data_IF_618441849531
#
_entry.id   IF_618441849531
#
_cell.length_a   1.000
_cell.length_b   1.000
_cell.length_c   1.000
_cell.angle_alpha   90.00
_cell.angle_beta   90.00
_cell.angle_gamma   90.00
#
_symmetry.space_group_name_H-M   'P 1'
#
loop_
_entity.id
_entity.type
_entity.pdbx_description
1 polymer ?
#
# COMPACT_ATOMS: atom_id res chain seq x y z
N UNK A 1 -8.48 -14.76 27.73
CA UNK A 1 -7.30 -14.03 28.34
C UNK A 1 -6.03 -14.94 28.04
N UNK A 2 -5.41 -15.23 27.10
CA UNK A 2 -4.30 -15.87 27.46
C UNK A 2 -3.25 -14.90 27.63
N UNK A 3 -2.21 -14.61 28.90
CA UNK A 3 -1.61 -14.09 28.99
C UNK A 3 -0.24 -14.55 27.81
N UNK A 4 -0.14 -13.73 27.17
CA UNK A 4 1.23 -13.07 26.47
C UNK A 4 2.51 -13.40 27.55
N UNK A 5 3.37 -14.39 28.02
CA UNK A 5 4.69 -14.79 28.49
C UNK A 5 5.42 -13.83 27.85
N UNK A 6 6.48 -12.95 28.31
CA UNK A 6 7.97 -12.70 28.02
C UNK A 6 8.30 -14.10 27.28
N UNK A 7 8.69 -14.18 26.63
CA UNK A 7 9.74 -15.12 25.87
C UNK A 7 9.57 -16.25 24.57
N UNK A 8 8.34 -15.23 23.98
CA UNK A 8 8.14 -16.04 22.09
C UNK A 8 8.92 -15.25 21.00
N UNK A 9 9.23 -14.06 20.80
CA UNK A 9 10.26 -13.64 20.36
C UNK A 9 11.69 -13.67 20.43
N UNK A 10 12.46 -14.32 20.24
CA UNK A 10 13.88 -14.49 20.34
C UNK A 10 14.54 -13.09 20.46
N UNK A 11 15.40 -12.89 21.04
CA UNK A 11 16.68 -11.84 21.00
C UNK A 11 16.84 -11.17 20.13
N UNK A 12 17.36 -12.53 18.68
CA UNK A 12 17.83 -12.22 17.87
C UNK A 12 16.95 -11.46 16.83
N UNK A 13 15.18 -11.80 16.71
CA UNK A 13 14.26 -11.22 16.46
C UNK A 13 14.28 -9.73 16.50
N UNK A 14 14.60 -9.54 17.58
CA UNK A 14 14.59 -7.74 18.34
C UNK A 14 16.05 -7.40 18.35
N UNK A 15 16.38 -7.67 17.44
CA UNK A 15 17.66 -6.99 16.61
C UNK A 15 17.33 -5.93 15.38
N UNK A 16 16.30 -5.55 15.24
CA UNK A 16 15.91 -4.84 14.00
C UNK A 16 16.51 -5.04 12.70
N UNK A 17 16.75 -6.17 12.16
CA UNK A 17 17.14 -7.01 11.22
C UNK A 17 16.01 -7.61 10.44
N UNK A 18 14.71 -7.46 10.75
CA UNK A 18 13.28 -7.90 10.20
C UNK A 18 12.99 -7.13 9.80
N UNK A 19 12.64 -7.01 8.18
CA UNK A 19 11.43 -5.91 7.43
C UNK A 19 10.79 -6.86 7.85
N UNK A 20 9.53 -5.55 8.33
CA UNK A 20 8.21 -5.94 8.26
C UNK A 20 7.43 -4.94 7.84
N UNK A 21 5.93 -5.00 6.99
CA UNK A 21 5.09 -4.27 6.68
C UNK A 21 4.16 -4.63 6.28
N UNK A 22 2.64 -3.62 6.54
CA UNK A 22 1.73 -4.32 6.20
C UNK A 22 0.73 -3.69 5.45
N UNK A 23 -0.58 -3.84 5.65
CA UNK A 23 -1.69 -3.14 4.70
C UNK A 23 -2.91 -3.38 5.49
N UNK A 24 -3.47 -1.89 5.85
CA UNK A 24 -5.01 -1.66 6.49
C UNK A 24 -5.80 -2.54 5.56
N UNK A 25 -6.89 -3.20 5.81
CA UNK A 25 -8.29 -3.69 5.83
C UNK A 25 -9.42 -3.09 6.27
N UNK A 26 -10.58 -3.69 5.64
CA UNK A 26 -11.55 -2.86 6.48
C UNK A 26 -11.76 -4.32 7.71
N UNK A 27 -12.15 -3.27 9.01
CA UNK A 27 -12.21 -3.71 10.53
C UNK A 27 -10.52 -4.98 10.83
N UNK A 28 -9.61 -4.34 10.07
CA UNK A 28 -8.34 -5.22 10.55
C UNK A 28 -6.75 -4.94 9.54
N UNK A 29 -6.17 -5.42 9.89
CA UNK A 29 -4.87 -5.30 9.30
C UNK A 29 -4.03 -6.16 8.81
N UNK A 30 -3.28 -6.76 7.71
CA UNK A 30 -2.40 -7.51 7.07
C UNK A 30 -1.29 -7.21 7.55
N UNK A 31 -0.14 -7.99 8.52
CA UNK A 31 0.86 -7.88 8.60
C UNK A 31 1.68 -9.06 7.85
N UNK A 32 3.13 -8.62 7.22
CA UNK A 32 3.90 -9.51 6.61
C UNK A 32 5.19 -9.54 6.89
N UNK A 33 6.11 -11.12 7.46
CA UNK A 33 7.39 -10.50 7.62
C UNK A 33 8.13 -11.41 6.62
N UNK A 34 9.42 -11.57 6.50
CA UNK A 34 10.20 -12.05 5.69
C UNK A 34 9.35 -13.42 4.99
N UNK A 35 9.02 -14.23 6.13
CA UNK A 35 8.79 -15.73 5.45
C UNK A 35 7.49 -16.26 5.74
N UNK A 36 6.60 -15.08 6.19
CA UNK A 36 4.90 -15.67 6.18
C UNK A 36 4.38 -14.26 6.03
N UNK A 37 3.34 -14.40 6.15
CA UNK A 37 2.04 -13.48 6.54
C UNK A 37 0.81 -13.41 7.64
N UNK A 38 0.66 -12.61 7.87
CA UNK A 38 -0.81 -12.73 9.06
C UNK A 38 -1.91 -11.54 8.33
N UNK A 39 -3.23 -11.85 8.42
CA UNK A 39 -4.45 -10.83 8.49
C UNK A 39 -5.15 -10.81 9.82
N UNK A 40 -5.22 -10.06 10.98
CA UNK A 40 -6.50 -10.18 11.66
C UNK A 40 -7.82 -9.19 11.16
N UNK A 41 -8.92 -9.50 11.28
CA UNK A 41 -10.27 -8.84 11.41
C UNK A 41 -10.79 -8.81 12.25
N UNK A 42 -10.92 -8.13 13.01
CA UNK A 42 -12.45 -7.71 13.90
C UNK A 42 -14.15 -8.49 13.40
N UNK A 43 -14.20 -9.11 13.75
CA UNK A 43 -15.77 -9.59 13.38
C UNK A 43 -16.85 -8.41 14.43
N UNK A 44 -18.08 -8.44 13.56
CA UNK A 44 -18.92 -7.77 14.19
C UNK A 44 -19.52 -7.84 16.19
N UNK A 45 -19.93 -9.40 16.13
CA UNK A 45 -19.52 -10.06 16.90
C UNK A 45 -18.44 -9.68 18.41
N UNK A 46 -17.16 -8.96 17.65
CA UNK A 46 -15.75 -8.63 18.72
C UNK A 46 -14.90 -9.44 18.77
N UNK A 47 -14.92 -10.68 18.40
CA UNK A 47 -13.82 -11.64 18.32
C UNK A 47 -13.03 -11.41 17.01
N UNK A 48 -11.66 -11.65 16.94
CA UNK A 48 -11.08 -11.42 16.29
C UNK A 48 -10.45 -12.88 15.50
N UNK A 49 -10.75 -12.41 14.32
CA UNK A 49 -10.53 -13.54 12.77
C UNK A 49 -9.02 -13.15 12.44
N UNK A 50 -8.22 -14.33 12.65
CA UNK A 50 -7.31 -14.48 11.85
C UNK A 50 -6.90 -15.31 11.38
N UNK A 51 -5.86 -15.11 10.09
CA UNK A 51 -5.22 -15.92 8.72
C UNK A 51 -4.06 -15.73 8.85
N UNK A 52 -3.41 -17.52 8.25
CA UNK A 52 -1.95 -16.94 8.83
C UNK A 52 -1.50 -17.82 7.78
N UNK A 53 -0.58 -18.05 7.08
CA UNK A 53 0.35 -18.40 5.76
C UNK A 53 1.77 -17.94 6.00
N UNK A 54 2.52 -19.18 5.16
CA UNK A 54 3.94 -18.71 4.94
C UNK A 54 4.14 -18.40 3.42
N UNK A 55 5.09 -17.37 3.96
CA UNK A 55 5.48 -16.55 2.24
C UNK A 55 6.79 -17.31 1.44
N UNK A 56 6.06 -17.61 0.50
CA UNK A 56 7.66 -17.74 -0.93
C UNK A 56 7.80 -16.63 -1.31
N UNK A 57 8.82 -15.82 -1.12
CA UNK A 57 9.52 -14.96 -2.02
C UNK A 57 9.20 -15.31 -3.45
N UNK A 58 8.91 -14.72 -4.54
CA UNK A 58 8.70 -15.11 -5.75
C UNK A 58 10.02 -14.48 -6.74
N UNK A 59 10.81 -13.28 -6.32
CA UNK A 59 11.24 -12.91 -6.40
C UNK A 59 12.69 -13.49 -6.41
N UNK A 60 12.97 -14.42 -5.27
CA UNK A 60 14.33 -15.30 -4.81
C UNK A 60 14.58 -16.83 -5.77
N UNK A 61 13.22 -17.14 -6.34
CA UNK A 61 12.82 -18.20 -7.57
C UNK A 61 13.93 -18.15 -8.39
N UNK A 62 14.43 -17.35 -9.05
CA UNK A 62 15.06 -17.10 -10.35
C UNK A 62 16.73 -16.16 -10.31
N UNK A 63 17.17 -16.20 -10.95
CA UNK A 63 18.01 -14.62 -11.07
C UNK A 63 17.62 -13.61 -11.90
N UNK A 64 17.09 -14.02 -12.47
CA UNK A 64 16.20 -12.47 -13.86
C UNK A 64 15.59 -11.98 -12.72
N UNK A 65 14.71 -12.62 -11.99
CA UNK A 65 13.87 -11.91 -10.64
C UNK A 65 14.67 -11.32 -9.98
N UNK A 66 15.91 -10.90 -9.55
CA UNK A 66 16.86 -10.74 -8.79
C UNK A 66 16.97 -8.93 -9.58
N UNK A 67 16.94 -9.12 -11.05
CA UNK A 67 17.43 -7.83 -11.43
C UNK A 67 16.66 -6.43 -11.25
N UNK A 68 17.04 -5.15 -10.68
CA UNK A 68 16.90 -3.82 -10.99
C UNK A 68 15.59 -3.75 -11.40
N UNK A 69 14.49 -3.36 -11.03
CA UNK A 69 13.39 -3.14 -11.60
C UNK A 69 12.31 -3.86 -12.16
N UNK A 70 12.85 -5.02 -12.84
CA UNK A 70 11.83 -6.52 -12.66
C UNK A 70 11.76 -6.92 -11.42
N UNK A 71 12.62 -6.82 -10.18
CA UNK A 71 12.13 -7.29 -8.60
C UNK A 71 11.53 -6.54 -8.56
N UNK A 72 11.55 -5.66 -8.63
CA UNK A 72 10.17 -4.32 -7.92
C UNK A 72 8.72 -4.79 -8.55
N UNK A 73 8.42 -4.88 -9.89
CA UNK A 73 7.74 -5.15 -10.97
C UNK A 73 6.76 -6.40 -10.19
N UNK A 74 7.80 -7.49 -9.68
CA UNK A 74 7.35 -8.52 -9.74
C UNK A 74 6.95 -8.57 -7.87
N UNK A 75 7.53 -7.81 -6.97
CA UNK A 75 7.47 -7.66 -5.37
C UNK A 75 6.20 -6.81 -5.23
N UNK A 76 5.94 -6.22 -6.29
CA UNK A 76 4.03 -5.16 -6.44
C UNK A 76 3.54 -6.04 -6.45
N UNK A 77 3.16 -6.97 -7.87
CA UNK A 77 2.23 -7.90 -8.08
C UNK A 77 2.41 -8.96 -6.92
N UNK A 78 3.27 -9.18 -6.52
CA UNK A 78 3.07 -10.24 -5.04
C UNK A 78 2.66 -9.40 -4.26
N UNK A 79 2.84 -8.00 -3.66
CA UNK A 79 1.91 -7.82 -2.82
C UNK A 79 0.52 -6.99 -3.13
N UNK A 80 0.26 -6.96 -4.37
CA UNK A 80 -1.25 -6.96 -5.06
C UNK A 80 -1.94 -8.01 -4.78
N UNK A 81 -1.62 -8.95 -5.11
CA UNK A 81 -2.11 -10.31 -5.01
C UNK A 81 -2.51 -10.85 -3.16
N UNK A 82 -1.53 -10.63 -2.26
CA UNK A 82 -1.60 -10.55 -0.93
C UNK A 82 -2.88 -9.30 -0.23
N UNK A 83 -2.29 -8.24 -0.92
CA UNK A 83 -3.71 -7.00 -0.87
C UNK A 83 -4.78 -7.96 -1.08
N UNK A 84 -5.10 -8.05 -2.16
CA UNK A 84 -6.56 -8.28 -2.38
C UNK A 84 -7.03 -9.76 -2.03
N UNK A 85 -5.91 -10.19 -1.53
CA UNK A 85 -6.82 -11.83 -0.83
C UNK A 85 -6.93 -10.84 0.46
N UNK A 86 -6.70 -10.25 1.38
CA UNK A 86 -6.67 -9.58 2.62
C UNK A 86 -7.71 -8.45 2.51
N UNK A 87 -7.85 -8.10 1.49
CA UNK A 87 -9.26 -7.67 1.58
C UNK A 87 -10.38 -8.70 1.30
N UNK A 88 -10.38 -9.74 0.75
CA UNK A 88 -11.62 -10.81 0.55
C UNK A 88 -11.78 -11.09 1.64
N UNK A 89 -10.63 -11.84 2.54
CA UNK A 89 -11.22 -12.44 3.79
C UNK A 89 -11.02 -11.12 4.82
N UNK A 90 -11.21 -9.86 5.03
CA UNK A 90 -11.40 -8.58 5.67
C UNK A 90 -13.29 -8.91 5.33
N UNK A 91 -13.35 -8.89 3.98
CA UNK A 91 -14.90 -8.72 3.42
C UNK A 91 -15.69 -9.88 4.07
N UNK A 92 -15.50 -11.02 3.88
CA UNK A 92 -16.12 -12.41 4.19
C UNK A 92 -16.41 -12.48 5.94
N UNK A 93 -15.49 -12.29 6.69
CA UNK A 93 -15.34 -11.98 7.98
C UNK A 93 -15.96 -11.06 8.51
N UNK A 94 -16.58 -9.47 8.06
CA UNK A 94 -17.59 -8.34 7.90
C UNK A 94 -18.65 -9.28 7.87
N UNK A 95 -18.78 -10.15 6.85
CA UNK A 95 -20.04 -10.90 6.32
C UNK A 95 -20.87 -11.90 7.12
N UNK A 96 -20.22 -12.33 7.91
CA UNK A 96 -20.22 -14.04 8.85
C UNK A 96 -21.46 -13.77 9.39
N UNK A 97 -22.15 -12.45 10.19
CA UNK A 97 -23.11 -12.69 10.97
C UNK A 97 -24.57 -12.71 10.33
N UNK A 98 -24.54 -12.10 8.86
CA UNK A 98 -25.82 -12.55 7.96
C UNK A 98 -26.18 -13.76 6.95
N UNK A 99 -25.14 -14.76 7.21
CA UNK A 99 -25.10 -16.10 6.50
C UNK A 99 -25.44 -17.26 6.90
N UNK A 100 -25.91 -17.45 8.43
CA UNK A 100 -26.22 -18.77 8.89
C UNK A 100 -27.02 -19.87 8.21
N UNK A 101 -27.66 -19.52 6.91
CA UNK A 101 -28.31 -20.46 6.44
C UNK A 101 -27.92 -20.00 4.69
N UNK A 102 -28.07 -19.35 3.60
CA UNK A 102 -28.28 -19.37 2.68
C UNK A 102 -26.65 -19.47 1.71
N UNK A 103 -25.83 -19.92 2.59
CA UNK A 103 -24.08 -20.27 1.26
C UNK A 103 -24.22 -20.70 0.09
N UNK A 104 -25.03 -21.56 -0.66
CA UNK A 104 -24.65 -22.21 -1.86
C UNK A 104 -25.41 -21.63 -2.92
N UNK A 105 -26.80 -20.63 -3.06
CA UNK A 105 -26.61 -20.25 -4.20
C UNK A 105 -26.72 -18.68 -4.40
N UNK A 106 -26.57 -18.15 -3.62
CA UNK A 106 -25.46 -16.51 -4.25
C UNK A 106 -24.36 -16.77 -4.85
N UNK A 107 -23.77 -17.40 -4.95
CA UNK A 107 -22.10 -17.32 -5.38
C UNK A 107 -22.05 -17.77 -6.68
N UNK A 108 -23.03 -17.73 -7.90
CA UNK A 108 -23.02 -17.48 -9.03
C UNK A 108 -23.12 -16.38 -10.00
N UNK A 109 -24.21 -15.74 -9.55
CA UNK A 109 -24.76 -14.53 -10.03
C UNK A 109 -24.10 -13.44 -9.24
N UNK A 110 -23.16 -13.67 -7.89
CA UNK A 110 -22.34 -12.83 -7.24
C UNK A 110 -20.54 -12.63 -8.32
N UNK A 111 -20.37 -13.61 -9.14
CA UNK A 111 -19.29 -13.70 -9.86
C UNK A 111 -19.08 -12.58 -10.89
N UNK A 112 -20.21 -12.57 -11.71
CA UNK A 112 -20.50 -11.49 -13.11
C UNK A 112 -20.57 -10.10 -12.33
N UNK A 113 -21.46 -9.77 -11.31
CA UNK A 113 -21.75 -8.57 -10.58
C UNK A 113 -20.12 -7.90 -10.03
N UNK A 114 -19.53 -8.76 -9.45
CA UNK A 114 -18.16 -8.78 -8.61
C UNK A 114 -17.27 -8.31 -10.27
N UNK A 115 -17.23 -9.12 -10.97
CA UNK A 115 -16.18 -8.79 -12.00
C UNK A 115 -16.73 -7.40 -12.94
N UNK A 116 -17.75 -7.04 -13.11
CA UNK A 116 -18.54 -5.67 -13.27
C UNK A 116 -18.01 -4.72 -12.56
N UNK A 117 -18.04 -4.30 -11.09
CA UNK A 117 -17.92 -3.72 -10.08
C UNK A 117 -15.95 -3.44 -10.41
N UNK A 118 -15.79 -4.78 -10.33
CA UNK A 118 -14.04 -4.82 -10.32
C UNK A 118 -13.67 -3.78 -11.94
N UNK A 119 -13.97 -3.95 -13.10
CA UNK A 119 -13.94 -3.46 -14.45
C UNK A 119 -14.38 -2.01 -14.38
N UNK A 120 -15.62 -1.62 -13.63
CA UNK A 120 -15.90 -0.25 -13.58
C UNK A 120 -15.10 0.36 -13.13
N UNK A 121 -14.47 -0.42 -11.49
CA UNK A 121 -13.94 0.64 -10.56
C UNK A 121 -12.37 0.81 -11.08
N UNK A 122 -11.67 -0.25 -11.99
CA UNK A 122 -10.52 -0.12 -12.74
C UNK A 122 -10.21 0.97 -13.94
N UNK A 123 -11.85 1.04 -14.45
CA UNK A 123 -12.00 1.92 -15.51
C UNK A 123 -12.16 3.11 -15.11
N UNK A 124 -12.45 3.70 -14.00
CA UNK A 124 -13.11 4.83 -13.22
C UNK A 124 -11.29 5.28 -13.17
N UNK A 125 -10.79 4.11 -12.69
CA UNK A 125 -8.98 4.61 -12.30
C UNK A 125 -8.57 4.65 -13.32
N UNK A 126 -8.34 4.26 -14.54
CA UNK A 126 -7.96 4.69 -15.52
C UNK A 126 -8.30 6.09 -16.17
N UNK A 127 -10.07 6.40 -16.09
CA UNK A 127 -10.59 7.84 -16.58
C UNK A 127 -9.98 8.74 -15.65
N UNK A 128 -9.71 8.60 -14.60
CA UNK A 128 -9.44 9.56 -13.49
C UNK A 128 -8.25 10.01 -13.41
N UNK A 129 -7.39 8.83 -13.59
CA UNK A 129 -5.93 9.34 -13.21
C UNK A 129 -4.93 9.10 -14.53
N UNK A 130 -5.29 8.46 -15.43
CA UNK A 130 -4.83 8.58 -16.66
C UNK A 130 -5.74 9.47 -17.86
N UNK A 131 -6.59 9.48 -18.43
CA UNK A 131 -7.13 9.72 -19.41
C UNK A 131 -7.80 11.13 -18.65
N UNK A 132 -8.46 11.77 -17.78
CA UNK A 132 -8.62 13.05 -17.12
C UNK A 132 -7.43 14.01 -17.45
N UNK A 133 -6.68 13.45 -16.47
CA UNK A 133 -5.62 14.49 -16.55
C UNK A 133 -4.56 15.07 -18.10
N UNK A 134 -4.39 13.80 -18.77
CA UNK A 134 -4.15 14.30 -20.35
C UNK A 134 -5.34 15.22 -21.02
N UNK A 135 -6.35 14.86 -20.93
CA UNK A 135 -7.57 15.69 -21.49
C UNK A 135 -7.34 17.11 -21.16
N UNK A 136 -7.37 17.03 -19.92
CA UNK A 136 -6.69 18.68 -19.33
C UNK A 136 -5.75 19.48 -19.80
N UNK A 137 -4.92 18.39 -19.59
CA UNK A 137 -3.73 19.24 -19.92
C UNK A 137 -3.42 19.33 -21.60
N UNK A 138 -4.23 18.73 -22.49
CA UNK A 138 -4.08 18.97 -24.00
C UNK A 138 -5.68 20.45 -23.93
N UNK A 139 -6.45 20.49 -23.25
CA UNK A 139 -7.11 21.28 -22.80
C UNK A 139 -6.56 22.96 -22.93
N UNK A 140 -5.97 22.66 -21.87
CA UNK A 140 -4.69 23.93 -21.14
C UNK A 140 -3.89 24.47 -22.38
N UNK A 141 -3.14 23.48 -23.36
CA UNK A 141 -2.48 23.46 -24.21
C UNK A 141 -3.07 24.57 -25.16
N UNK A 142 -4.33 24.33 -25.27
CA UNK A 142 -5.57 24.85 -26.60
C UNK A 142 -5.42 26.21 -25.47
N UNK A 143 -5.63 26.77 -24.72
CA UNK A 143 -5.14 28.28 -24.18
C UNK A 143 -4.53 28.84 -23.50
N UNK A 144 -3.89 28.25 -23.50
CA UNK A 144 -2.33 28.71 -23.16
C UNK A 144 -1.18 27.66 -23.58
N UNK A 145 -0.86 28.43 -24.99
CA UNK A 145 0.15 27.54 -25.71
C UNK A 145 1.76 27.40 -25.52
N UNK A 146 2.14 27.77 -24.10
CA UNK A 146 3.63 27.87 -23.62
C UNK A 146 3.35 26.44 -22.80
N UNK A 147 2.24 25.43 -22.53
CA UNK A 147 2.16 24.19 -21.67
C UNK A 147 2.65 23.33 -22.92
N UNK A 148 2.64 23.29 -24.45
CA UNK A 148 3.21 22.78 -25.29
C UNK A 148 4.52 23.36 -25.83
N UNK A 149 5.34 23.98 -25.35
CA UNK A 149 7.07 24.38 -25.24
C UNK A 149 7.64 23.89 -25.72
N UNK A 150 8.11 22.67 -24.54
CA UNK A 150 8.32 21.62 -24.60
C UNK A 150 7.86 20.28 -23.97
N UNK A 151 8.56 18.96 -24.40
CA UNK A 151 7.94 18.12 -23.57
C UNK A 151 7.87 17.96 -22.10
N UNK A 152 9.07 18.43 -21.64
CA UNK A 152 9.07 18.52 -20.16
C UNK A 152 8.28 19.30 -19.36
N UNK A 153 7.64 20.71 -20.24
CA UNK A 153 6.81 21.53 -19.70
C UNK A 153 5.54 21.13 -20.07
N UNK A 154 5.09 20.33 -20.94
CA UNK A 154 3.87 19.58 -20.90
C UNK A 154 3.34 18.07 -19.91
N UNK A 155 4.68 17.46 -19.62
CA UNK A 155 4.41 16.26 -18.42
C UNK A 155 4.32 16.78 -17.54
N UNK A 156 5.14 17.90 -16.94
CA UNK A 156 4.95 18.45 -15.61
C UNK A 156 3.16 19.47 -15.49
N UNK A 157 3.07 19.97 -16.34
CA UNK A 157 1.58 20.24 -15.97
C UNK A 157 0.99 19.08 -15.95
N UNK A 158 1.25 18.07 -16.46
CA UNK A 158 0.42 16.75 -16.64
C UNK A 158 0.23 15.94 -15.67
N UNK A 159 1.38 16.07 -14.96
CA UNK A 159 1.78 15.81 -13.47
C UNK A 159 1.22 16.62 -12.61
N UNK A 160 1.37 17.64 -12.61
CA UNK A 160 0.82 18.80 -11.71
C UNK A 160 -0.95 18.72 -11.47
N UNK A 161 -1.47 18.46 -12.78
CA UNK A 161 -2.71 18.25 -13.12
C UNK A 161 -3.40 16.98 -12.36
N UNK A 162 -2.59 16.26 -12.18
CA UNK A 162 -2.78 14.22 -11.91
C UNK A 162 -2.34 14.51 -10.46
N UNK A 163 -1.08 15.51 -9.89
CA UNK A 163 -0.99 15.32 -8.71
C UNK A 163 -2.76 15.85 -7.99
N UNK A 164 -2.54 17.24 -8.23
CA UNK A 164 -4.11 17.66 -8.04
C UNK A 164 -5.35 16.77 -7.50
N UNK A 165 -5.83 16.45 -8.69
CA UNK A 165 -6.68 15.13 -9.06
C UNK A 165 -6.59 13.99 -7.84
N UNK A 166 -5.46 13.39 -7.62
CA UNK A 166 -4.79 12.49 -6.47
C UNK A 166 -5.65 13.38 -5.43
N UNK A 167 -4.89 14.35 -5.06
CA UNK A 167 -5.01 14.71 -3.49
C UNK A 167 -6.47 15.28 -3.12
N UNK A 168 -6.68 15.76 -4.25
CA UNK A 168 -8.84 15.79 -3.87
C UNK A 168 -9.30 14.67 -4.09
N UNK A 169 -9.08 13.92 -4.74
CA UNK A 169 -9.61 12.19 -4.50
C UNK A 169 -9.70 11.46 -3.23
N UNK A 170 -8.07 11.54 -2.82
CA UNK A 170 -8.33 11.22 -1.39
C UNK A 170 -8.90 12.24 -0.62
N UNK A 171 -8.64 13.42 -0.22
CA UNK A 171 -9.34 14.12 0.61
C UNK A 171 -11.22 14.17 0.52
N UNK A 172 -11.42 14.23 -0.79
CA UNK A 172 -13.00 12.90 -0.83
C UNK A 172 -13.49 12.42 -0.07
N UNK A 173 -12.64 11.18 -0.58
CA UNK A 173 -12.76 9.57 -0.01
C UNK A 173 -12.72 9.94 1.70
N UNK A 174 -11.44 10.66 1.96
CA UNK A 174 -11.45 10.32 3.45
C UNK A 174 -12.17 11.04 4.34
N UNK A 175 -13.49 11.57 4.02
CA UNK A 175 -14.95 12.21 4.86
C UNK A 175 -15.56 11.02 4.58
N UNK A 176 -15.25 9.35 4.25
CA UNK A 176 -16.12 8.23 4.55
C UNK A 176 -15.70 7.59 5.93
N UNK A 177 -17.22 7.12 6.46
CA UNK A 177 -16.38 6.85 7.65
C UNK A 177 -15.97 5.81 7.49
N UNK A 178 -16.33 4.76 6.33
CA UNK A 178 -15.44 3.11 5.90
C UNK A 178 -14.22 3.53 5.99
N UNK A 179 -13.80 4.96 5.28
CA UNK A 179 -12.29 4.97 4.56
C UNK A 179 -11.44 5.62 5.76
N UNK A 180 -12.04 6.57 6.58
CA UNK A 180 -11.43 6.99 7.70
C UNK A 180 -11.48 5.59 8.71
N UNK A 181 -12.04 4.77 9.43
CA UNK A 181 -11.89 3.42 9.98
C UNK A 181 -10.92 3.10 9.38
N UNK A 182 -10.48 2.32 7.51
CA UNK A 182 -9.38 2.08 7.08
C UNK A 182 -7.98 2.75 7.35
N UNK A 183 -8.31 4.20 7.49
CA UNK A 183 -7.08 5.04 7.99
C UNK A 183 -6.79 5.05 9.63
N UNK A 184 -7.69 4.50 9.72
CA UNK A 184 -6.91 4.21 11.66
C UNK A 184 -6.46 3.32 11.85
N UNK A 185 -6.91 1.87 11.45
CA UNK A 185 -6.14 1.12 11.05
C UNK A 185 -4.57 1.02 10.26
N UNK A 186 -4.90 1.67 9.62
CA UNK A 186 -3.40 2.47 8.77
C UNK A 186 -2.06 2.84 9.97
N UNK A 187 -2.94 3.73 10.46
CA UNK A 187 -2.56 4.22 11.93
C UNK A 187 -1.93 2.88 12.97
N UNK A 188 -2.95 1.97 13.12
CA UNK A 188 -2.44 0.68 14.29
C UNK A 188 -1.19 0.06 13.37
N UNK A 189 -1.29 -0.07 11.84
CA UNK A 189 -0.09 -0.67 11.47
C UNK A 189 1.03 0.16 11.46
N UNK A 190 1.22 1.57 11.33
CA UNK A 190 2.42 2.19 11.61
C UNK A 190 3.10 1.80 13.06
N UNK A 191 2.20 2.17 13.98
CA UNK A 191 2.52 1.99 15.52
C UNK A 191 3.06 1.07 15.59
N UNK A 192 2.30 -0.30 15.15
CA UNK A 192 2.71 -1.69 16.08
C UNK A 192 4.10 -2.32 15.05
N UNK A 193 4.29 -1.48 14.12
CA UNK A 193 5.66 -1.23 13.45
C UNK A 193 6.74 -1.23 14.19
N UNK A 194 6.33 -0.18 14.60
CA UNK A 194 6.97 1.15 15.55
C UNK A 194 8.00 0.43 16.46
N UNK A 195 7.19 0.17 17.82
CA UNK A 195 7.04 -0.50 18.79
C UNK A 195 7.96 -1.72 18.49
N UNK A 196 7.71 -3.07 17.30
CA UNK A 196 8.52 -3.53 17.23
C UNK A 196 10.07 -3.18 16.44
N UNK A 197 10.14 -2.07 15.78
CA UNK A 197 11.79 -1.62 15.50
C UNK A 197 11.96 -0.80 16.16
N UNK A 198 11.22 -0.57 17.62
CA UNK A 198 12.05 -0.15 18.71
C UNK A 198 12.37 -1.51 19.49
N UNK A 199 12.42 -2.70 19.47
CA UNK A 199 12.96 -3.57 20.58
C UNK A 199 11.78 -3.26 21.28
N UNK A 200 10.20 -3.04 21.41
CA UNK A 200 9.57 -2.97 22.56
C UNK A 200 8.44 -4.27 22.83
N UNK A 201 8.40 -4.27 24.04
CA UNK A 201 7.14 -4.96 24.24
C UNK A 201 6.06 -5.15 23.53
N UNK A 202 5.12 -5.96 22.38
CA UNK A 202 4.24 -5.99 21.90
C UNK A 202 2.94 -5.49 22.52
N UNK A 203 2.79 -4.69 23.03
CA UNK A 203 1.63 -3.93 23.77
C UNK A 203 1.16 -2.53 23.26
N UNK A 204 -0.21 -2.76 23.37
CA UNK A 204 -1.01 -1.26 23.30
C UNK A 204 -0.41 0.35 23.50
N UNK A 205 0.12 -0.39 24.93
CA UNK A 205 0.59 0.76 25.69
C UNK A 205 1.92 1.24 25.04
N UNK A 206 2.82 0.44 24.37
CA UNK A 206 3.74 0.85 23.88
C UNK A 206 3.65 1.43 22.47
N UNK A 207 2.80 0.32 21.63
CA UNK A 207 2.31 1.27 20.58
C UNK A 207 1.80 2.23 20.49
N UNK A 208 1.12 2.91 21.63
CA UNK A 208 0.19 4.10 21.42
C UNK A 208 1.13 5.29 21.15
N UNK A 209 2.16 5.26 21.71
CA UNK A 209 3.69 6.47 22.42
C UNK A 209 3.84 6.54 20.76
N UNK A 210 4.11 5.62 19.81
CA UNK A 210 4.51 6.06 18.09
C UNK A 210 4.01 6.89 17.32
N UNK A 211 4.30 7.36 16.15
CA UNK A 211 3.79 8.05 15.55
C UNK A 211 2.99 7.31 14.42
N UNK A 212 2.09 7.88 14.01
CA UNK A 212 1.04 7.16 12.90
C UNK A 212 1.56 7.26 11.69
N UNK A 213 2.30 8.11 11.18
CA UNK A 213 3.28 8.50 10.58
C UNK A 213 5.08 7.57 10.04
N UNK A 214 4.70 6.57 8.80
CA UNK A 214 5.99 5.92 8.84
C UNK A 214 6.52 6.15 7.84
N UNK A 215 8.19 6.12 7.72
CA UNK A 215 9.06 6.48 6.43
C UNK A 215 8.82 5.41 5.10
N UNK A 216 8.75 4.18 5.70
CA UNK A 216 8.81 3.03 4.88
C UNK A 216 7.55 2.75 4.28
N UNK A 217 6.49 3.43 4.38
CA UNK A 217 4.69 3.06 4.12
C UNK A 217 4.81 3.29 2.35
N UNK A 218 3.55 2.25 2.25
CA UNK A 218 3.15 2.37 0.49
C UNK A 218 2.87 3.61 -0.54
N UNK A 219 2.06 4.17 0.50
CA UNK A 219 1.44 5.70 0.56
C UNK A 219 2.64 6.60 0.24
N UNK A 220 3.49 6.56 0.42
CA UNK A 220 4.93 7.27 0.26
C UNK A 220 5.14 6.42 -0.91
N UNK A 221 4.71 5.29 -1.57
CA UNK A 221 4.96 4.63 -2.88
C UNK A 221 4.13 5.28 -4.25
N UNK A 222 2.98 5.01 -3.83
CA UNK A 222 1.78 6.13 -4.27
C UNK A 222 2.67 7.22 -5.30
N UNK A 223 3.05 8.21 -3.90
CA UNK A 223 3.54 9.65 -4.59
C UNK A 223 4.99 9.67 -4.95
N UNK A 224 5.62 8.63 -4.66
CA UNK A 224 6.82 8.14 -5.56
C UNK A 224 6.49 7.60 -7.17
N UNK A 225 6.03 6.73 -7.90
CA UNK A 225 5.08 6.29 -8.59
C UNK A 225 4.37 7.62 -9.53
N UNK A 226 4.14 8.53 -8.81
CA UNK A 226 3.75 10.03 -9.55
C UNK A 226 5.04 10.94 -10.07
N UNK A 227 5.62 11.08 -9.15
CA UNK A 227 7.17 11.62 -9.29
C UNK A 227 7.47 11.56 -10.57
N UNK A 228 8.07 9.90 -9.72
CA UNK A 228 9.13 9.06 -11.36
C UNK A 228 7.90 8.92 -12.78
N UNK A 229 6.62 8.99 -12.93
CA UNK A 229 5.86 9.01 -14.09
C UNK A 229 6.35 10.49 -14.41
N UNK A 230 6.27 11.89 -14.15
CA UNK A 230 6.59 12.69 -14.85
C UNK A 230 7.56 12.92 -15.14
N UNK A 231 9.35 12.22 -14.65
CA UNK A 231 10.70 12.00 -15.56
C UNK A 231 10.65 11.21 -16.23
N UNK A 232 9.66 10.06 -16.35
CA UNK A 232 9.53 8.62 -17.48
C UNK A 232 8.77 9.27 -18.93
N UNK A 233 7.74 10.31 -18.35
CA UNK A 233 6.74 10.80 -19.52
C UNK A 233 7.68 12.32 -19.80
N UNK A 234 8.47 12.81 -19.24
CA UNK A 234 8.65 13.87 -19.88
C UNK A 234 9.83 13.69 -21.34
N UNK A 235 10.44 12.25 -21.61
CA UNK A 235 10.93 12.07 -22.50
C UNK A 235 10.24 11.31 -23.63
N UNK A 236 8.76 11.53 -23.62
CA UNK A 236 7.75 10.76 -24.70
C UNK A 236 6.96 12.04 -25.28
N UNK A 237 6.93 11.83 -26.74
CA UNK A 237 6.16 13.30 -27.27
C UNK A 237 4.64 13.23 -27.06
N UNK A 238 4.81 14.06 -26.30
CA UNK A 238 2.85 14.91 -26.45
C UNK A 238 2.04 15.07 -27.37
N UNK A 239 2.71 15.35 -28.83
CA UNK A 239 2.17 15.19 -30.10
C UNK A 239 1.58 14.17 -30.52
N UNK A 240 2.06 13.38 -30.19
CA UNK A 240 0.72 12.09 -30.85
C UNK A 240 -0.44 12.17 -30.43
N UNK A 241 -1.23 11.31 -31.19
CA UNK A 241 -2.88 11.78 -31.15
C UNK A 241 -3.28 11.22 -29.87
N UNK A 242 -4.04 11.40 -29.21
CA UNK A 242 -4.47 11.38 -27.90
C UNK A 242 -4.32 9.97 -27.43
N UNK A 243 -5.14 8.86 -28.44
CA UNK A 243 -4.64 7.75 -27.64
C UNK A 243 -4.05 7.11 -27.95
N UNK A 244 -2.69 7.35 -28.82
CA UNK A 244 -1.10 7.15 -28.53
C UNK A 244 -0.50 7.93 -27.31
N UNK A 245 -0.89 8.52 -26.64
CA UNK A 245 -0.51 9.26 -25.57
C UNK A 245 -0.98 8.74 -24.50
N UNK A 246 -2.16 8.02 -24.71
CA UNK A 246 -2.57 7.60 -23.46
C UNK A 246 -2.43 6.29 -23.61
N UNK A 247 -1.97 5.69 -24.65
CA UNK A 247 -1.45 3.87 -24.43
C UNK A 247 -0.11 3.92 -24.22
N UNK A 248 0.80 5.37 -24.40
CA UNK A 248 2.06 5.31 -23.93
C UNK A 248 2.26 5.28 -22.49
N UNK A 249 1.00 5.97 -21.94
CA UNK A 249 1.16 5.87 -20.31
C UNK A 249 0.92 4.58 -19.81
N UNK A 250 -0.18 4.23 -20.25
CA UNK A 250 -0.19 2.39 -19.67
C UNK A 250 0.73 1.43 -20.16
N UNK A 251 1.62 1.38 -20.82
CA UNK A 251 2.68 0.31 -21.60
C UNK A 251 4.19 0.89 -20.89
N UNK A 252 4.06 2.19 -20.22
CA UNK A 252 5.22 2.65 -19.35
C UNK A 252 4.95 2.21 -17.25
N UNK A 253 3.95 1.76 -17.34
CA UNK A 253 3.76 1.66 -16.39
C UNK A 253 4.28 0.55 -15.19
N UNK A 254 4.47 -0.61 -15.77
CA UNK A 254 6.35 -1.39 -15.23
C UNK A 254 7.35 -1.08 -15.19
N UNK A 255 7.31 -0.02 -15.99
CA UNK A 255 8.79 0.33 -15.87
C UNK A 255 8.76 1.60 -14.93
N UNK A 256 7.39 2.48 -14.74
CA UNK A 256 7.56 3.30 -13.39
C UNK A 256 7.37 2.73 -12.17
N UNK A 257 6.73 1.76 -11.94
CA UNK A 257 6.25 0.82 -11.05
C UNK A 257 7.93 -0.15 -10.47
N UNK A 258 8.74 -0.40 -11.21
CA UNK A 258 10.21 -0.71 -10.95
C UNK A 258 10.90 0.19 -10.32
N UNK A 259 11.00 0.81 -11.72
CA UNK A 259 11.92 2.44 -11.17
C UNK A 259 11.31 3.02 -9.43
N UNK A 260 9.89 3.30 -9.46
CA UNK A 260 9.84 3.60 -7.80
C UNK A 260 10.05 2.75 -6.70
N UNK A 261 9.86 0.81 -6.85
CA UNK A 261 10.26 0.24 -5.99
C UNK A 261 11.80 0.45 -5.47
N UNK A 262 12.87 0.52 -6.69
CA UNK A 262 14.07 0.81 -6.38
C UNK A 262 14.51 1.89 -5.82
N UNK A 263 13.60 3.16 -6.23
CA UNK A 263 13.87 4.44 -5.51
C UNK A 263 13.65 4.33 -3.83
N UNK A 264 11.96 3.68 -3.39
CA UNK A 264 11.94 3.60 -2.39
C UNK A 264 12.74 2.40 -1.24
N UNK A 265 13.12 1.51 -1.80
CA UNK A 265 14.42 0.32 -1.34
C UNK A 265 15.57 1.21 -1.34
N UNK A 266 16.33 2.10 -2.17
CA UNK A 266 17.32 2.62 -1.67
C UNK A 266 16.90 3.73 -0.85
N UNK A 267 15.94 4.86 -1.03
CA UNK A 267 15.41 5.53 0.23
C UNK A 267 15.39 4.92 1.93
N UNK A 268 14.60 3.75 1.72
CA UNK A 268 15.04 3.02 3.22
C UNK A 268 16.30 2.67 3.81
N UNK A 269 17.28 2.81 2.47
CA UNK A 269 18.59 1.91 3.38
C UNK A 269 19.55 3.73 4.20
N UNK A 270 18.53 4.85 3.27
CA UNK A 270 19.41 6.34 3.99
C UNK A 270 18.73 6.72 4.72
N UNK A 271 17.76 6.36 5.21
CA UNK A 271 16.70 6.89 6.53
C UNK A 271 17.69 7.26 7.60
N UNK A 272 17.61 9.04 7.77
CA UNK A 272 18.65 9.34 8.86
C UNK A 272 19.95 10.55 8.14
N UNK A 273 19.76 10.28 6.43
CA UNK A 273 20.61 11.63 5.92
C UNK A 273 19.88 12.57 5.81
N UNK A 274 19.79 13.69 5.83
CA UNK A 274 19.42 14.97 5.43
C UNK A 274 18.47 15.19 4.16
N UNK A 275 19.29 14.86 3.31
CA UNK A 275 19.03 15.34 1.95
C UNK A 275 17.85 13.86 1.78
N UNK A 276 17.90 12.90 2.24
CA UNK A 276 16.75 11.35 1.61
C UNK A 276 15.92 12.31 2.70
N UNK A 277 15.94 12.81 3.85
CA UNK A 277 14.52 13.06 4.64
C UNK A 277 13.73 14.16 4.17
N UNK A 278 14.54 15.16 3.43
CA UNK A 278 13.86 15.88 2.37
C UNK A 278 13.01 15.80 1.50
N UNK A 279 13.62 14.32 0.61
CA UNK A 279 12.82 13.53 -0.42
C UNK A 279 11.34 12.96 0.05
N UNK A 280 11.74 12.75 1.30
CA UNK A 280 10.72 11.35 1.72
C UNK A 280 9.88 12.29 2.36
N UNK A 281 9.92 13.92 2.75
CA UNK A 281 8.81 14.86 3.36
C UNK A 281 7.34 14.60 2.70
N UNK A 282 7.49 14.52 1.07
CA UNK A 282 5.91 14.74 0.99
C UNK A 282 5.36 13.74 0.82
N UNK A 283 6.28 12.62 1.09
CA UNK A 283 5.53 11.36 0.94
C UNK A 283 4.56 11.09 2.66
N UNK A 284 6.03 11.85 3.70
CA UNK A 284 4.97 12.01 5.00
C UNK A 284 3.95 12.49 5.43
N UNK A 285 3.75 13.68 4.67
CA UNK A 285 2.86 14.90 4.17
C UNK A 285 1.22 14.36 3.63
N UNK A 286 1.48 13.06 2.18
CA UNK A 286 0.62 12.74 2.10
C UNK A 286 0.22 12.01 3.15
N UNK A 287 0.68 10.69 3.62
CA UNK A 287 0.44 10.35 5.35
C UNK A 287 -1.06 11.10 5.84
N UNK A 288 -0.23 11.74 6.08
CA UNK A 288 -1.39 12.77 7.29
C UNK A 288 -2.71 13.11 6.42
N UNK A 289 -2.80 12.77 5.29
CA UNK A 289 -4.57 12.66 4.72
C UNK A 289 -4.67 10.97 4.78
N UNK A 290 -3.91 10.23 4.63
CA UNK A 290 -4.43 8.68 4.63
C UNK A 290 -4.29 7.74 6.15
N UNK A 291 -4.00 8.65 7.04
CA UNK A 291 -3.65 7.92 8.20
C UNK A 291 -4.51 8.09 9.08
N UNK A 292 -4.52 8.04 10.39
CA UNK A 292 -5.41 8.58 11.37
C UNK A 292 -5.18 8.14 12.97
N UNK A 293 -5.67 8.75 13.97
CA UNK A 293 -5.14 7.90 15.15
C UNK A 293 -6.14 6.92 15.49
N UNK A 294 -5.03 5.49 15.72
CA UNK A 294 -6.38 4.62 16.14
C UNK A 294 -7.05 4.15 17.48
N UNK A 295 -8.22 3.49 17.66
CA UNK A 295 -8.35 3.84 19.04
C UNK A 295 -7.23 1.91 19.84
N UNK A 296 -7.58 1.69 20.97
CA UNK A 296 -6.59 1.11 21.24
C UNK A 296 -7.59 -0.62 20.70
N UNK A 297 -8.58 -1.14 20.29
CA UNK A 297 -9.29 -1.93 20.25
C UNK A 297 -8.79 -2.41 18.60
N UNK A 298 -8.22 -1.01 17.82
CA UNK A 298 -7.59 -1.13 16.72
C UNK A 298 -6.19 -1.72 16.51
N UNK A 299 -5.54 -1.18 17.86
CA UNK A 299 -3.68 -1.41 18.26
C UNK A 299 -3.80 -3.05 18.40
N UNK A 300 -4.71 -3.42 18.87
CA UNK A 300 -4.71 -4.95 19.44
C UNK A 300 -4.58 -5.54 18.13
N UNK A 301 -5.97 -4.95 17.31
CA UNK A 301 -5.87 -6.07 15.90
C UNK A 301 -4.47 -6.12 14.91
N UNK A 302 -4.15 -5.18 15.04
CA UNK A 302 -2.46 -4.91 14.51
C UNK A 302 -1.40 -5.60 15.20
N UNK A 303 -1.18 -5.77 16.71
CA UNK A 303 -0.39 -6.21 17.19
C UNK A 303 -0.46 -7.64 17.55
N UNK A 304 -1.57 -8.44 17.13
CA UNK A 304 -2.28 -9.96 17.04
C UNK A 304 -1.41 -9.96 15.72
N UNK A 305 -1.65 -9.32 14.74
CA UNK A 305 -1.57 -9.97 13.21
C UNK A 305 -0.25 -10.05 13.04
N UNK A 306 0.21 -8.79 13.78
CA UNK A 306 2.08 -8.63 13.54
C UNK A 306 2.52 -9.84 14.46
N UNK A 307 2.38 -10.48 15.48
CA UNK A 307 2.84 -11.38 16.37
C UNK A 307 2.21 -12.74 15.59
N UNK A 308 1.33 -12.86 14.96
CA UNK A 308 0.63 -14.58 13.98
C UNK A 308 1.75 -14.16 13.00
N UNK A 309 2.32 -13.07 12.37
CA UNK A 309 3.40 -13.01 11.42
C UNK A 309 4.70 -13.62 11.52
N UNK A 310 5.22 -12.80 12.98
CA UNK A 310 6.16 -13.44 13.54
C UNK A 310 6.67 -14.49 14.18
N UNK A 311 5.76 -15.46 14.46
CA UNK A 311 5.74 -16.83 15.35
C UNK A 311 6.79 -17.81 14.07
N UNK A 312 6.34 -17.58 12.90
CA UNK A 312 7.16 -18.43 11.71
C UNK A 312 8.63 -18.19 11.95
N UNK A 313 9.05 -17.23 12.14
CA UNK A 313 10.07 -16.45 12.17
C UNK A 313 11.03 -17.45 12.94
N UNK A 314 11.84 -18.56 12.26
CA UNK A 314 13.04 -18.89 12.61
C UNK A 314 14.02 -17.56 12.86
N UNK A 315 14.63 -17.46 13.86
CA UNK A 315 15.74 -16.47 14.21
C UNK A 315 17.09 -16.89 13.30
N UNK A 316 18.25 -16.13 13.12
CA UNK A 316 19.05 -16.12 11.60
C UNK A 316 19.46 -17.63 12.67
N UNK A 317 19.48 -19.28 11.03
CA UNK A 317 20.11 -20.12 11.65
C UNK A 317 21.77 -19.53 11.40
N UNK A 318 22.34 -19.34 12.33
CA UNK A 318 23.93 -19.02 12.56
C UNK A 318 24.79 -20.25 11.59
N UNK A 319 25.05 -19.83 10.13
CA UNK A 319 25.45 -20.76 9.75
C UNK A 319 27.20 -20.13 10.26
#
# INVERSE_FOLDING_TARGET
MCQYKKGLIPEALLSGKLNVGGQAVIEGVMMRSPTSFAIAVRKPNGEIATLVEPLKLLSETSRLFKLPIIRGVITLISALFLGVRALNFSADMAMEEEEGKEKKEKKEMGSLAMGLTVAFSLGLGILLFFVLPLYLTKLLKTVIPTVGSSEFTFNLVDGAIRMTIFVVYIMGISMMKDIKRVFQYHGAEHKSIYAFEAGEELTVENARKHSSLHPRCGTSFLLTVMLVSILVFSFLSHEMPFWKTALSRLVFIPLIAGLSYEFIRYSGKKIGSKGMGLLMAPGLWLQKLTTREPSDDQLEVALISLKEALKNEKGPEVI
#
